data_IF_161581036499
#
_entry.id   IF_161581036499
#
_cell.length_a   1.000
_cell.length_b   1.000
_cell.length_c   1.000
_cell.angle_alpha   90.00
_cell.angle_beta   90.00
_cell.angle_gamma   90.00
#
_symmetry.space_group_name_H-M   'P 1'
#
loop_
_entity.id
_entity.type
_entity.pdbx_description
1 polymer ?
#
# COMPACT_ATOMS: atom_id res chain seq x y z
N UNK A 1 -2.47 54.01 -62.38
CA UNK A 1 -3.23 53.08 -61.58
C UNK A 1 -3.50 53.62 -60.71
N UNK A 2 -4.55 54.50 -60.40
CA UNK A 2 -5.49 54.41 -59.71
C UNK A 2 -5.23 54.17 -58.52
N UNK A 3 -5.97 54.92 -57.37
CA UNK A 3 -7.05 54.79 -56.42
C UNK A 3 -6.85 53.87 -55.48
N UNK A 4 -7.11 54.24 -53.70
CA UNK A 4 -7.57 55.36 -53.18
C UNK A 4 -7.52 54.97 -51.99
N UNK A 5 -7.51 56.39 -50.95
CA UNK A 5 -8.46 55.97 -49.82
C UNK A 5 -7.89 55.40 -48.47
N UNK A 6 -7.49 56.25 -47.59
CA UNK A 6 -7.67 56.19 -46.09
C UNK A 6 -8.80 55.97 -45.93
N UNK A 7 -9.11 55.59 -44.14
CA UNK A 7 -8.43 56.09 -43.28
C UNK A 7 -8.87 55.06 -41.86
N UNK A 8 -8.05 54.88 -41.05
CA UNK A 8 -7.48 55.03 -39.33
C UNK A 8 -9.05 54.86 -38.86
N UNK A 9 -9.26 53.85 -38.09
CA UNK A 9 -10.09 53.72 -36.65
C UNK A 9 -9.92 52.70 -35.93
N UNK A 10 -9.31 52.96 -34.55
CA UNK A 10 -8.90 52.66 -33.07
C UNK A 10 -10.02 52.93 -32.58
N UNK A 11 -10.77 51.57 -31.64
CA UNK A 11 -11.60 51.59 -30.48
C UNK A 11 -10.64 50.18 -29.48
N UNK A 12 -10.61 50.58 -28.12
CA UNK A 12 -10.35 50.15 -26.90
C UNK A 12 -11.23 49.21 -26.34
N UNK A 13 -10.67 48.16 -25.37
CA UNK A 13 -11.43 48.05 -24.25
C UNK A 13 -12.04 46.70 -24.32
N UNK A 14 -11.20 45.90 -23.28
CA UNK A 14 -11.28 44.79 -22.48
C UNK A 14 -12.66 44.62 -22.56
N UNK A 15 -13.30 43.38 -22.53
CA UNK A 15 -14.58 42.62 -21.67
C UNK A 15 -14.26 41.29 -21.67
N UNK A 16 -14.20 40.90 -20.42
CA UNK A 16 -14.14 39.87 -19.75
C UNK A 16 -15.33 39.03 -20.17
N UNK A 17 -15.08 38.04 -19.94
CA UNK A 17 -16.60 36.41 -19.39
C UNK A 17 -15.28 35.29 -19.36
N UNK A 18 -16.40 34.64 -18.44
CA UNK A 18 -15.71 33.77 -17.25
C UNK A 18 -15.34 32.26 -17.95
N UNK A 19 -15.73 31.01 -17.21
CA UNK A 19 -14.52 30.33 -17.82
C UNK A 19 -15.73 29.05 -18.68
N UNK A 20 -14.85 28.97 -19.50
CA UNK A 20 -15.02 27.69 -20.42
C UNK A 20 -14.81 26.38 -19.49
N UNK A 21 -15.73 25.86 -19.07
CA UNK A 21 -15.96 24.63 -18.58
C UNK A 21 -16.11 23.39 -19.66
N UNK A 22 -14.58 23.34 -19.52
CA UNK A 22 -14.37 21.85 -20.59
C UNK A 22 -14.63 20.96 -19.18
N UNK A 23 -15.37 19.86 -19.25
CA UNK A 23 -15.61 19.30 -18.31
C UNK A 23 -14.17 17.79 -18.67
N UNK A 24 -13.44 18.37 -17.15
CA UNK A 24 -12.60 17.09 -17.11
C UNK A 24 -13.32 16.16 -16.38
N UNK A 25 -13.38 15.06 -17.86
CA UNK A 25 -13.62 14.23 -17.84
C UNK A 25 -13.21 13.27 -16.27
N UNK A 26 -14.51 12.52 -15.82
CA UNK A 26 -14.08 11.68 -14.76
C UNK A 26 -13.28 10.67 -14.98
N UNK A 27 -11.89 10.83 -14.67
CA UNK A 27 -11.16 9.63 -14.63
C UNK A 27 -11.47 8.47 -14.33
N UNK A 28 -11.93 7.53 -14.50
CA UNK A 28 -12.43 6.16 -13.97
C UNK A 28 -10.86 5.40 -13.39
N UNK A 29 -11.03 5.26 -12.14
CA UNK A 29 -9.46 4.48 -11.77
C UNK A 29 -9.42 2.96 -12.39
N UNK A 30 -8.31 3.60 -13.49
CA UNK A 30 -7.87 2.62 -14.72
C UNK A 30 -7.09 1.42 -13.74
N UNK A 31 -7.90 0.16 -13.57
CA UNK A 31 -6.97 -0.47 -12.85
C UNK A 31 -6.01 -1.27 -13.50
N UNK A 32 -4.15 -1.52 -12.88
CA UNK A 32 -3.22 -1.48 -13.57
C UNK A 32 -3.00 -3.01 -13.35
N UNK A 33 -3.00 -3.64 -14.28
CA UNK A 33 -2.12 -5.24 -14.10
C UNK A 33 -0.47 -4.99 -13.55
N UNK A 34 -0.42 -4.96 -12.29
CA UNK A 34 1.13 -5.36 -11.95
C UNK A 34 1.82 -6.78 -12.62
N UNK A 35 2.58 -7.17 -12.90
CA UNK A 35 2.94 -8.44 -13.30
C UNK A 35 4.69 -8.54 -13.06
N UNK A 36 5.34 -9.00 -11.75
CA UNK A 36 6.40 -8.56 -11.39
C UNK A 36 7.12 -10.34 -11.76
N UNK A 37 8.36 -9.83 -12.49
CA UNK A 37 9.01 -11.28 -12.68
C UNK A 37 9.98 -12.03 -11.59
N UNK A 38 10.26 -13.33 -11.19
CA UNK A 38 11.17 -13.67 -10.36
C UNK A 38 12.29 -13.35 -10.08
N UNK A 39 13.34 -13.14 -8.87
CA UNK A 39 14.55 -13.21 -9.10
C UNK A 39 15.20 -14.06 -7.76
N UNK A 40 16.14 -14.91 -8.30
CA UNK A 40 16.68 -15.81 -7.85
C UNK A 40 15.67 -16.90 -7.32
N UNK A 41 15.52 -17.48 -6.07
CA UNK A 41 14.19 -18.71 -5.70
C UNK A 41 12.86 -17.82 -5.29
N UNK A 42 12.82 -16.43 -5.73
CA UNK A 42 11.79 -15.70 -5.15
C UNK A 42 10.25 -15.98 -5.43
N UNK A 43 9.90 -16.89 -6.41
CA UNK A 43 9.16 -17.78 -7.14
C UNK A 43 8.41 -18.92 -6.08
N UNK A 44 9.13 -19.29 -5.23
CA UNK A 44 9.34 -20.16 -4.05
C UNK A 44 8.73 -19.42 -2.89
N UNK A 45 6.96 -20.10 -2.76
CA UNK A 45 6.83 -19.67 -1.47
C UNK A 45 7.55 -19.63 -0.30
N UNK A 46 7.98 -19.06 0.54
CA UNK A 46 8.58 -19.51 1.57
C UNK A 46 7.44 -18.90 3.07
N UNK A 47 7.40 -19.80 3.99
CA UNK A 47 5.96 -20.05 5.09
C UNK A 47 6.92 -19.00 6.05
N UNK A 48 6.03 -18.11 6.57
CA UNK A 48 6.50 -17.27 8.10
C UNK A 48 5.04 -17.33 8.47
N UNK A 49 5.04 -17.36 9.73
CA UNK A 49 4.29 -17.39 11.11
C UNK A 49 4.89 -16.50 11.81
N UNK A 50 5.95 -15.43 11.79
CA UNK A 50 6.64 -13.97 12.34
C UNK A 50 6.48 -13.00 11.41
N UNK A 51 6.16 -11.52 11.54
CA UNK A 51 6.64 -10.41 11.03
C UNK A 51 6.45 -9.37 12.22
N UNK A 52 7.80 -8.81 11.96
CA UNK A 52 7.99 -7.60 12.57
C UNK A 52 8.23 -6.28 11.58
N UNK A 53 8.13 -5.17 12.02
CA UNK A 53 8.18 -3.66 11.48
C UNK A 53 9.17 -2.86 12.05
N UNK A 54 10.11 -2.52 11.61
CA UNK A 54 11.21 -1.83 12.27
C UNK A 54 11.32 -0.60 11.16
N UNK A 55 11.41 1.21 11.55
CA UNK A 55 11.51 1.83 11.22
C UNK A 55 12.89 2.26 11.16
N UNK A 56 13.41 3.17 9.70
CA UNK A 56 14.40 3.62 9.83
C UNK A 56 14.44 5.45 8.84
N UNK A 57 15.56 6.22 8.70
CA UNK A 57 14.92 7.25 8.02
C UNK A 57 14.65 6.99 7.04
N UNK A 58 13.49 7.32 6.26
CA UNK A 58 13.50 6.93 4.97
C UNK A 58 12.92 5.90 4.57
N UNK A 59 13.10 4.60 5.40
CA UNK A 59 12.33 3.50 5.27
C UNK A 59 11.65 2.75 6.22
N UNK A 60 10.88 1.50 6.04
CA UNK A 60 10.57 0.53 6.92
C UNK A 60 11.27 -0.64 6.55
N UNK A 61 11.59 -1.60 7.22
CA UNK A 61 12.29 -3.01 7.29
C UNK A 61 11.53 -3.92 7.79
N UNK A 62 10.23 -4.67 6.89
CA UNK A 62 9.50 -5.70 7.25
C UNK A 62 9.95 -7.23 7.30
N UNK A 63 10.42 -7.93 8.35
CA UNK A 63 10.42 -9.15 8.66
C UNK A 63 9.69 -9.71 8.50
N UNK A 64 9.83 -10.97 7.71
CA UNK A 64 9.19 -12.20 7.74
C UNK A 64 10.04 -13.38 8.11
N UNK A 65 9.46 -14.16 9.24
CA UNK A 65 10.34 -15.60 9.45
C UNK A 65 9.40 -16.22 10.49
N UNK A 66 9.81 -17.06 10.38
CA UNK A 66 9.25 -18.70 11.01
C UNK A 66 10.00 -18.61 12.96
N UNK A 67 9.14 -19.10 13.77
CA UNK A 67 9.00 -19.19 15.12
C UNK A 67 8.73 -20.79 15.25
N UNK A 68 9.53 -21.81 15.75
CA UNK A 68 9.09 -22.73 16.31
C UNK A 68 7.79 -22.47 17.37
N UNK A 69 6.96 -23.41 16.48
CA UNK A 69 5.56 -23.38 16.98
C UNK A 69 5.06 -23.86 18.07
N UNK A 70 5.91 -25.08 18.75
CA UNK A 70 5.98 -25.80 20.02
C UNK A 70 6.71 -24.59 21.04
N UNK A 71 7.69 -23.92 20.69
CA UNK A 71 7.88 -22.90 21.68
C UNK A 71 7.42 -21.78 22.29
N UNK A 72 6.76 -21.44 20.90
CA UNK A 72 5.31 -20.53 20.85
C UNK A 72 4.18 -21.13 21.62
N UNK A 73 3.70 -22.19 21.34
CA UNK A 73 2.81 -23.01 22.48
C UNK A 73 3.32 -23.44 24.03
N UNK A 74 4.92 -23.28 24.23
CA UNK A 74 4.75 -23.17 26.02
C UNK A 74 5.06 -22.09 26.46
N UNK A 75 4.89 -20.45 25.24
CA UNK A 75 4.77 -19.22 26.35
C UNK A 75 3.92 -19.00 27.22
N UNK A 76 2.65 -18.91 27.04
CA UNK A 76 1.49 -19.22 27.47
C UNK A 76 1.34 -19.96 28.96
N UNK A 77 1.96 -21.55 28.52
CA UNK A 77 2.04 -21.88 30.14
C UNK A 77 2.91 -21.56 30.67
N UNK A 78 4.25 -21.05 30.62
CA UNK A 78 5.51 -20.85 31.39
C UNK A 78 4.75 -19.77 32.03
N UNK A 79 4.10 -18.49 31.42
CA UNK A 79 3.55 -17.37 32.13
C UNK A 79 2.59 -17.43 33.28
N UNK A 80 1.70 -18.56 33.21
CA UNK A 80 0.92 -18.93 33.93
C UNK A 80 1.49 -19.99 35.07
N UNK A 81 2.05 -20.68 34.87
CA UNK A 81 2.95 -20.83 36.03
C UNK A 81 3.91 -20.32 37.08
N UNK A 82 4.34 -18.98 36.49
CA UNK A 82 5.07 -17.91 37.52
C UNK A 82 6.48 -18.45 36.92
N UNK A 83 6.87 -19.21 35.69
CA UNK A 83 7.81 -19.53 35.28
C UNK A 83 8.75 -18.47 34.44
N UNK A 84 9.93 -18.13 34.77
CA UNK A 84 10.66 -16.78 33.76
C UNK A 84 10.50 -17.20 32.47
N UNK A 85 9.87 -16.21 31.61
CA UNK A 85 9.86 -16.38 30.17
C UNK A 85 11.25 -15.91 30.10
N UNK A 86 11.21 -15.90 28.55
CA UNK A 86 12.74 -16.19 27.55
C UNK A 86 12.98 -14.96 27.46
N UNK A 87 14.00 -14.27 27.58
CA UNK A 87 14.20 -12.97 27.67
C UNK A 87 14.37 -12.79 25.98
N UNK A 88 15.02 -13.63 25.24
CA UNK A 88 14.82 -13.52 23.79
C UNK A 88 14.57 -14.63 22.84
N UNK A 89 13.83 -14.28 22.25
CA UNK A 89 13.29 -16.10 21.07
C UNK A 89 14.19 -15.73 19.77
N UNK A 90 14.70 -16.97 19.43
CA UNK A 90 15.38 -17.33 18.10
C UNK A 90 14.44 -17.91 17.52
N UNK A 91 14.65 -16.93 15.83
CA UNK A 91 13.63 -17.44 15.02
C UNK A 91 14.70 -17.73 13.58
N UNK A 92 13.97 -18.54 12.26
CA UNK A 92 14.12 -18.15 11.16
C UNK A 92 14.41 -17.33 10.85
N UNK A 93 14.79 -16.22 10.11
CA UNK A 93 14.65 -14.86 9.08
C UNK A 93 13.89 -15.78 7.50
N UNK A 94 12.79 -15.37 6.50
CA UNK A 94 12.96 -15.96 6.00
C UNK A 94 13.02 -15.13 5.05
N UNK A 95 12.38 -13.43 4.71
CA UNK A 95 12.81 -12.71 4.00
C UNK A 95 12.56 -11.09 4.78
N UNK A 96 13.61 -10.35 4.58
CA UNK A 96 13.66 -8.50 5.14
C UNK A 96 13.14 -8.01 3.61
N UNK A 97 12.44 -7.20 4.16
CA UNK A 97 11.76 -6.26 2.68
C UNK A 97 12.10 -4.99 2.91
N UNK A 98 12.61 -3.99 2.19
CA UNK A 98 12.96 -2.42 2.73
C UNK A 98 11.83 -1.86 1.32
N UNK A 99 11.22 -1.00 2.49
CA UNK A 99 10.05 -0.30 1.90
C UNK A 99 9.82 0.82 2.10
N UNK A 100 9.84 2.30 1.09
CA UNK A 100 9.32 3.14 1.36
C UNK A 100 7.72 3.71 1.90
N UNK A 101 8.14 5.09 2.89
CA UNK A 101 6.98 5.02 3.84
C UNK A 101 5.30 5.17 2.80
N UNK A 102 5.43 5.43 1.72
CA UNK A 102 4.26 5.75 0.85
C UNK A 102 3.73 4.30 0.35
N UNK A 103 4.80 3.43 0.03
CA UNK A 103 4.50 1.72 0.10
C UNK A 103 4.23 1.39 1.40
N UNK A 104 4.46 1.55 2.65
CA UNK A 104 4.01 1.33 3.67
C UNK A 104 2.82 1.39 3.83
N UNK A 105 2.49 2.42 3.70
CA UNK A 105 1.00 3.03 3.61
C UNK A 105 0.00 2.24 2.75
N UNK A 106 0.32 2.17 1.23
CA UNK A 106 -0.27 1.38 0.50
C UNK A 106 -0.44 0.03 0.86
N UNK A 107 0.84 -0.56 1.46
CA UNK A 107 0.68 -2.02 2.02
C UNK A 107 -0.55 -2.08 3.25
N UNK A 108 -0.46 -0.92 3.95
CA UNK A 108 -1.41 -0.69 4.96
C UNK A 108 -2.70 -1.16 4.50
N UNK A 109 -3.48 -0.79 4.02
CA UNK A 109 -4.35 -0.06 3.05
C UNK A 109 -4.81 -1.24 2.28
N UNK A 110 -4.17 -2.34 1.79
CA UNK A 110 -4.31 -3.02 1.30
C UNK A 110 -5.00 -4.17 2.25
N UNK A 111 -3.73 -4.40 3.34
CA UNK A 111 -4.26 -5.57 4.34
C UNK A 111 -5.28 -5.48 4.46
N UNK A 112 -5.90 -3.88 5.36
CA UNK A 112 -6.78 -3.27 6.00
C UNK A 112 -8.05 -4.21 5.02
N UNK A 113 -8.72 -3.59 3.79
CA UNK A 113 -9.50 -4.12 2.62
C UNK A 113 -9.31 -6.03 2.82
N UNK A 114 -8.81 -6.66 2.45
CA UNK A 114 -8.45 -7.93 2.87
C UNK A 114 -8.88 -8.42 4.00
N UNK A 115 -8.58 -7.81 4.76
CA UNK A 115 -9.26 -8.17 6.29
C UNK A 115 -10.59 -7.56 6.59
N UNK A 116 -10.87 -6.65 5.89
CA UNK A 116 -12.38 -6.45 6.06
C UNK A 116 -12.91 -7.78 4.83
N UNK A 117 -12.59 -7.76 3.64
CA UNK A 117 -13.85 -8.75 3.01
C UNK A 117 -13.41 -10.43 3.71
N UNK A 118 -12.58 -10.80 4.27
CA UNK A 118 -12.67 -11.68 4.88
C UNK A 118 -13.35 -12.13 5.92
N UNK A 119 -13.27 -10.60 7.11
CA UNK A 119 -14.66 -10.47 7.70
C UNK A 119 -16.01 -10.61 7.74
N UNK A 120 -16.36 -10.09 6.45
CA UNK A 120 -17.71 -10.18 5.86
C UNK A 120 -17.83 -11.51 5.40
N UNK A 121 -16.77 -12.48 4.77
CA UNK A 121 -16.94 -13.70 4.24
C UNK A 121 -17.38 -14.90 5.00
N UNK A 122 -16.26 -14.37 6.63
CA UNK A 122 -16.88 -15.16 7.39
C UNK A 122 -18.41 -15.38 8.01
N UNK A 123 -18.75 -13.65 8.46
CA UNK A 123 -20.15 -13.30 8.78
C UNK A 123 -21.32 -14.29 7.84
N UNK A 124 -21.02 -14.37 6.47
CA UNK A 124 -22.15 -14.52 5.78
C UNK A 124 -21.98 -16.46 5.95
N UNK A 125 -20.91 -16.43 5.74
CA UNK A 125 -20.82 -18.23 6.42
C UNK A 125 -21.50 -18.90 7.35
N UNK A 126 -21.95 -17.88 8.50
CA UNK A 126 -22.40 -18.17 10.09
C UNK A 126 -23.80 -17.76 9.94
N UNK A 127 -24.13 -16.94 8.82
CA UNK A 127 -25.76 -16.73 8.52
C UNK A 127 -26.84 -17.58 7.47
N UNK A 128 -25.87 -18.27 6.70
CA UNK A 128 -26.08 -19.57 6.28
C UNK A 128 -26.06 -20.72 6.93
#
# INVERSE_FOLDING_TARGET
MADAKEPKGKTDAAAADAPAAAAGTGAQPRALSIRLAPVGNSDQPVVANYSAVDLAPGMAFIDFGFLEPSVLAALPRMAKLGGKLPERLNGKLAVRVAIGYDGLANLQQQLARVLGDLAKAAKNRKDA
#
